data_IF_197521641446
#
_entry.id   IF_197521641446
#
_cell.length_a   1.000
_cell.length_b   1.000
_cell.length_c   1.000
_cell.angle_alpha   90.00
_cell.angle_beta   90.00
_cell.angle_gamma   90.00
#
_symmetry.space_group_name_H-M   'P 1'
#
loop_
_entity.id
_entity.type
_entity.pdbx_description
1 polymer ?
#
# COMPACT_ATOMS: atom_id res chain seq x y z
N UNK A 1 -33.45 7.09 -15.39
CA UNK A 1 -32.33 7.46 -15.64
C UNK A 1 -32.26 8.56 -14.55
N UNK A 2 -31.80 8.52 -13.80
CA UNK A 2 -30.94 9.44 -12.26
C UNK A 2 -29.99 10.56 -12.65
N UNK A 3 -31.10 11.59 -12.78
CA UNK A 3 -29.98 12.94 -13.40
C UNK A 3 -28.83 12.85 -12.13
N UNK A 4 -27.60 13.12 -12.51
CA UNK A 4 -26.60 13.24 -11.97
C UNK A 4 -26.26 14.48 -11.77
N UNK A 5 -26.65 14.79 -10.15
CA UNK A 5 -26.10 16.28 -9.62
C UNK A 5 -24.34 16.69 -9.69
N UNK A 6 -24.14 17.48 -10.13
CA UNK A 6 -22.65 17.65 -10.58
C UNK A 6 -21.72 18.46 -9.13
N UNK A 7 -22.96 19.20 -8.34
CA UNK A 7 -22.89 19.59 -7.25
C UNK A 7 -22.06 18.83 -5.89
N UNK A 8 -22.73 17.47 -5.91
CA UNK A 8 -21.78 16.54 -5.03
C UNK A 8 -21.56 15.21 -5.66
N UNK A 9 -20.74 14.87 -6.13
CA UNK A 9 -19.91 13.92 -7.26
C UNK A 9 -20.02 12.45 -5.80
N UNK A 10 -20.40 11.52 -6.51
CA UNK A 10 -20.44 10.47 -5.78
C UNK A 10 -19.23 9.54 -5.29
N UNK A 11 -17.97 10.54 -5.01
CA UNK A 11 -16.81 10.05 -5.23
C UNK A 11 -16.70 10.69 -3.68
N UNK A 12 -17.32 11.48 -3.17
CA UNK A 12 -16.62 11.73 -2.18
C UNK A 12 -16.60 11.19 -0.27
N UNK A 13 -15.30 10.63 -0.34
CA UNK A 13 -15.11 9.67 0.77
C UNK A 13 -14.59 10.81 2.14
N UNK A 14 -15.04 10.28 3.25
CA UNK A 14 -15.33 10.48 4.66
C UNK A 14 -14.56 10.97 5.38
N UNK A 15 -14.15 11.94 5.12
CA UNK A 15 -13.83 13.18 6.62
C UNK A 15 -15.06 14.17 6.51
N UNK A 16 -16.03 14.27 6.18
CA UNK A 16 -16.39 15.48 6.19
C UNK A 16 -16.78 16.35 7.55
N UNK A 17 -15.68 16.78 8.35
CA UNK A 17 -16.16 18.36 8.78
C UNK A 17 -16.51 19.16 7.91
N UNK A 18 -18.60 18.64 7.85
CA UNK A 18 -19.45 19.86 6.68
C UNK A 18 -20.71 19.08 6.96
N UNK A 19 -21.78 19.73 6.37
CA UNK A 19 -23.15 19.18 5.86
C UNK A 19 -23.78 17.86 5.51
N UNK A 20 -24.20 17.33 6.59
CA UNK A 20 -25.13 15.96 6.12
C UNK A 20 -25.67 16.39 4.77
N UNK A 21 -25.66 14.62 3.98
CA UNK A 21 -25.60 14.53 2.26
C UNK A 21 -27.24 14.47 2.52
N UNK A 22 -27.63 15.22 1.17
CA UNK A 22 -29.55 15.74 1.44
C UNK A 22 -29.61 14.26 -0.09
N UNK A 23 -28.71 13.47 -0.09
CA UNK A 23 -28.87 12.29 -1.65
C UNK A 23 -28.67 11.02 -1.20
N UNK A 24 -30.11 10.39 -1.38
CA UNK A 24 -30.55 8.88 -0.48
C UNK A 24 -29.34 8.02 -0.67
N UNK A 25 -28.96 7.71 -2.02
CA UNK A 25 -27.57 7.14 -2.09
C UNK A 25 -26.82 7.17 -1.21
N UNK A 26 -26.03 8.09 -1.21
CA UNK A 26 -24.82 8.12 -0.10
C UNK A 26 -25.08 7.60 1.33
N UNK A 27 -26.75 8.52 1.60
CA UNK A 27 -27.14 7.78 2.70
C UNK A 27 -27.13 6.39 3.23
N UNK A 28 -27.24 5.46 1.93
CA UNK A 28 -26.78 3.85 2.23
C UNK A 28 -25.62 3.22 1.45
N UNK A 29 -24.64 4.47 1.32
CA UNK A 29 -23.17 3.97 1.22
C UNK A 29 -22.65 2.84 2.42
N UNK A 30 -22.73 1.73 2.11
CA UNK A 30 -21.64 1.01 3.06
C UNK A 30 -20.47 0.38 2.68
N UNK A 31 -19.64 1.21 3.08
CA UNK A 31 -17.92 0.92 2.91
C UNK A 31 -17.19 -0.58 2.80
N UNK A 32 -16.54 -1.27 2.00
CA UNK A 32 -15.89 -2.52 1.84
C UNK A 32 -15.43 -2.19 3.06
N UNK A 33 -14.17 -1.65 3.74
CA UNK A 33 -13.74 -1.62 5.01
C UNK A 33 -14.54 -0.82 5.91
N UNK A 34 -14.56 -1.34 6.45
CA UNK A 34 -15.30 -0.37 8.13
C UNK A 34 -14.71 0.49 8.71
N UNK A 35 -15.01 1.66 9.38
CA UNK A 35 -14.21 2.86 9.49
C UNK A 35 -13.47 2.23 11.22
N UNK A 36 -14.05 1.38 11.62
CA UNK A 36 -13.27 0.68 13.03
C UNK A 36 -12.46 -0.34 12.52
N UNK A 37 -11.93 -0.95 11.24
CA UNK A 37 -11.16 -2.45 11.08
C UNK A 37 -9.48 -1.71 10.65
N UNK A 38 -9.33 -2.53 11.94
CA UNK A 38 -8.18 -2.17 12.11
C UNK A 38 -7.22 -3.19 11.31
N UNK A 39 -6.37 -2.89 10.23
CA UNK A 39 -5.93 -3.86 9.43
C UNK A 39 -4.13 -3.73 9.70
N UNK A 40 -3.28 -4.69 9.77
CA UNK A 40 -2.10 -4.83 10.07
C UNK A 40 -1.29 -4.07 8.91
N UNK A 41 -0.82 -2.81 8.93
CA UNK A 41 -0.13 -2.17 7.82
C UNK A 41 1.44 -2.17 7.99
N UNK A 42 1.82 -1.61 10.01
CA UNK A 42 3.46 -1.74 9.86
C UNK A 42 3.34 -2.25 10.99
N UNK A 43 4.08 -4.14 10.56
CA UNK A 43 4.93 -5.02 11.10
C UNK A 43 6.42 -4.95 10.95
N UNK A 44 6.82 -5.51 12.17
CA UNK A 44 8.54 -5.94 12.35
C UNK A 44 9.01 -6.53 11.27
N UNK A 45 8.24 -7.56 10.48
CA UNK A 45 8.91 -8.62 9.60
C UNK A 45 9.13 -7.73 8.18
N UNK A 46 7.64 -7.59 7.34
CA UNK A 46 7.94 -6.48 6.49
C UNK A 46 9.30 -5.34 6.49
N UNK A 47 9.22 -4.85 7.48
CA UNK A 47 9.99 -3.63 7.99
C UNK A 47 11.17 -3.97 8.39
N UNK A 48 11.86 -4.84 8.87
CA UNK A 48 12.79 -5.38 8.46
C UNK A 48 13.38 -6.31 7.43
N UNK A 49 12.98 -6.64 6.50
CA UNK A 49 13.32 -7.25 5.50
C UNK A 49 13.44 -6.41 4.38
N UNK A 50 12.48 -5.31 4.59
CA UNK A 50 12.63 -3.99 3.37
C UNK A 50 13.76 -3.39 3.64
N UNK A 51 14.05 -2.84 4.67
CA UNK A 51 15.20 -2.56 5.13
C UNK A 51 16.63 -2.63 5.22
N UNK A 52 16.57 -4.13 5.42
CA UNK A 52 17.91 -4.93 4.65
C UNK A 52 18.08 -5.42 2.94
N UNK A 53 17.06 -5.45 2.30
CA UNK A 53 16.83 -5.29 0.94
C UNK A 53 17.45 -3.66 0.04
N UNK A 54 16.78 -3.04 1.05
CA UNK A 54 16.66 -1.07 0.46
C UNK A 54 18.12 -1.02 0.71
N UNK A 55 18.53 -1.24 1.95
CA UNK A 55 19.79 -1.00 2.26
C UNK A 55 21.63 -1.60 1.68
N UNK A 56 20.88 -3.04 0.77
CA UNK A 56 21.95 -3.77 -0.07
C UNK A 56 21.28 -3.15 -1.45
N UNK A 57 20.43 -2.93 -2.06
CA UNK A 57 20.28 -2.38 -2.96
C UNK A 57 20.42 -0.85 -3.92
N UNK A 58 20.12 -0.32 -1.86
CA UNK A 58 20.37 1.16 -2.28
C UNK A 58 22.41 1.53 -2.14
N UNK A 59 22.85 0.76 -1.56
CA UNK A 59 24.61 1.00 -1.42
C UNK A 59 24.99 0.28 -2.38
N UNK A 60 23.83 -1.17 -3.89
CA UNK A 60 24.68 -1.03 -4.89
C UNK A 60 24.60 0.11 -6.05
N UNK A 61 22.94 0.06 -5.70
CA UNK A 61 22.87 1.72 -6.81
C UNK A 61 23.91 2.76 -6.71
N UNK A 62 24.35 2.84 -5.38
CA UNK A 62 25.07 4.36 -4.86
C UNK A 62 26.35 3.64 -5.50
N UNK A 63 27.03 2.54 -5.59
CA UNK A 63 28.11 2.23 -6.02
C UNK A 63 28.22 2.39 -7.34
N UNK A 64 27.24 1.68 -8.24
CA UNK A 64 27.18 1.49 -9.50
C UNK A 64 27.47 3.17 -10.20
N UNK A 65 26.49 4.07 -9.31
CA UNK A 65 26.44 5.35 -10.04
C UNK A 65 27.97 5.93 -9.65
N UNK A 66 28.83 5.73 -8.61
CA UNK A 66 29.96 6.07 -8.25
C UNK A 66 31.05 6.02 -9.17
N UNK A 67 30.61 4.17 -9.63
CA UNK A 67 31.94 3.98 -10.30
C UNK A 67 31.74 4.26 -11.90
N UNK A 68 30.36 3.45 -12.27
CA UNK A 68 29.81 3.40 -13.98
C UNK A 68 29.37 4.39 -14.08
N UNK A 69 28.38 5.51 -13.58
CA UNK A 69 27.92 6.57 -13.66
C UNK A 69 26.35 6.33 -14.18
N UNK A 70 25.97 4.98 -13.84
CA UNK A 70 24.62 4.64 -14.18
C UNK A 70 23.82 4.33 -13.00
N UNK A 71 22.93 4.23 -12.79
CA UNK A 71 21.54 4.46 -12.28
C UNK A 71 20.89 3.25 -12.51
N UNK A 72 20.82 1.50 -12.01
CA UNK A 72 19.56 0.98 -12.16
C UNK A 72 18.77 1.69 -10.84
N UNK A 73 17.16 1.38 -11.40
CA UNK A 73 16.31 1.09 -10.77
C UNK A 73 16.17 -0.45 -9.50
N UNK A 74 16.54 0.19 -8.29
CA UNK A 74 16.47 -0.51 -7.03
C UNK A 74 15.47 -0.95 -6.28
N UNK A 75 14.30 -0.27 -6.44
CA UNK A 75 13.34 -0.71 -6.46
C UNK A 75 12.48 -1.58 -6.64
N UNK A 76 12.39 -2.05 -7.82
CA UNK A 76 11.50 -2.82 -8.78
C UNK A 76 11.45 -3.90 -8.38
N UNK A 77 13.42 -4.38 -8.49
CA UNK A 77 13.82 -5.93 -7.75
C UNK A 77 13.77 -5.79 -6.05
N UNK A 78 13.82 -4.61 -5.52
CA UNK A 78 13.59 -5.08 -4.09
C UNK A 78 12.04 -5.60 -3.88
N UNK A 79 11.17 -4.69 -4.16
CA UNK A 79 9.60 -4.89 -4.44
C UNK A 79 9.39 -6.63 -4.88
N UNK A 80 9.92 -6.91 -5.99
CA UNK A 80 9.47 -8.11 -6.38
C UNK A 80 10.35 -9.62 -5.43
N UNK A 81 11.28 -9.15 -4.91
CA UNK A 81 11.86 -10.38 -4.42
C UNK A 81 11.51 -10.23 -2.89
N UNK A 82 11.09 -9.08 -2.36
CA UNK A 82 10.40 -8.80 -1.15
C UNK A 82 8.98 -9.92 -1.16
N UNK A 83 8.38 -9.44 -1.84
CA UNK A 83 6.45 -10.01 -2.17
C UNK A 83 7.21 -11.67 -2.36
N UNK A 84 8.22 -12.34 -3.36
CA UNK A 84 8.42 -13.74 -3.74
C UNK A 84 8.73 -14.14 -1.96
N UNK A 85 9.77 -13.31 -1.34
CA UNK A 85 10.08 -13.77 -0.04
C UNK A 85 9.08 -14.38 0.83
N UNK A 86 7.75 -13.15 1.14
CA UNK A 86 6.56 -13.30 1.98
C UNK A 86 5.26 -14.28 1.49
N UNK A 87 5.22 -14.51 0.47
CA UNK A 87 4.79 -15.58 -0.43
C UNK A 87 5.08 -16.90 -0.34
N UNK A 88 6.63 -16.72 -0.22
CA UNK A 88 7.49 -18.22 0.01
C UNK A 88 6.78 -18.96 1.56
N UNK A 89 7.14 -17.69 2.34
CA UNK A 89 6.91 -18.05 4.10
C UNK A 89 5.53 -18.41 4.44
N UNK A 90 4.59 -17.62 3.78
CA UNK A 90 3.31 -17.98 4.03
C UNK A 90 3.03 -18.90 3.60
N UNK A 91 3.20 -19.67 2.25
CA UNK A 91 2.99 -21.23 1.53
C UNK A 91 3.89 -21.90 2.73
N UNK A 92 5.33 -21.65 3.43
CA UNK A 92 5.80 -22.55 4.52
C UNK A 92 5.23 -22.41 5.56
N UNK A 93 3.97 -21.93 6.46
CA UNK A 93 3.08 -21.92 7.14
C UNK A 93 3.41 -20.59 8.08
N UNK A 94 4.23 -20.07 7.59
CA UNK A 94 4.53 -18.63 8.52
C UNK A 94 3.84 -17.65 7.63
N UNK A 95 2.94 -17.25 8.63
CA UNK A 95 2.30 -15.98 8.60
C UNK A 95 1.92 -15.45 7.64
N UNK A 96 0.08 -15.00 7.10
CA UNK A 96 0.06 -14.36 5.39
C UNK A 96 -0.03 -13.23 6.08
N UNK A 97 1.15 -12.27 4.40
CA UNK A 97 1.20 -11.40 5.18
C UNK A 97 0.04 -10.47 4.25
N UNK A 98 -0.25 -9.00 4.59
CA UNK A 98 -1.39 -8.32 4.04
C UNK A 98 -0.85 -7.84 3.06
N UNK A 99 -1.83 -7.46 1.72
CA UNK A 99 -1.35 -6.45 1.20
C UNK A 99 -1.15 -5.18 1.62
N UNK A 100 -1.35 -4.24 2.42
CA UNK A 100 -0.87 -3.42 3.24
C UNK A 100 0.60 -3.56 4.06
N UNK A 101 0.59 -4.64 4.59
CA UNK A 101 2.34 -5.00 4.72
C UNK A 101 3.20 -5.14 3.70
N UNK A 102 2.94 -5.66 2.70
CA UNK A 102 3.51 -5.61 1.30
C UNK A 102 3.90 -4.37 0.63
N UNK A 103 2.73 -3.05 1.18
CA UNK A 103 3.32 -1.68 0.56
C UNK A 103 4.13 -1.28 1.18
N UNK A 104 4.77 -1.57 2.29
CA UNK A 104 5.68 -1.12 3.27
C UNK A 104 7.33 -0.80 3.04
N UNK A 105 7.42 -1.85 2.21
CA UNK A 105 8.69 -2.36 1.57
C UNK A 105 9.40 -1.67 0.05
#
# INVERSE_FOLDING_TARGET
MANIDLSNPPNEFPDIVGAHPTNAILASFRPFIPPRAQLRELTPLPLIIGTLLGMVFGASSLYLVLKVGLTVSASIPVAVISITIFRLLSKLGLRDSTILENNIV
#
